data_IF_324010732362
#
_entry.id   IF_324010732362
#
_cell.length_a   1.000
_cell.length_b   1.000
_cell.length_c   1.000
_cell.angle_alpha   90.00
_cell.angle_beta   90.00
_cell.angle_gamma   90.00
#
_symmetry.space_group_name_H-M   'P 1'
#
loop_
_entity.id
_entity.type
_entity.pdbx_description
1 polymer ?
#
# COMPACT_ATOMS: atom_id res chain seq x y z
N UNK A 1 19.83 -8.96 1.55
CA UNK A 1 19.19 -9.53 1.91
C UNK A 1 17.45 -8.13 1.17
N UNK A 2 16.81 -9.75 1.16
CA UNK A 2 15.38 -8.62 0.29
C UNK A 2 14.40 -8.38 1.29
N UNK A 3 13.78 -6.93 1.83
CA UNK A 3 13.01 -6.95 2.47
C UNK A 3 11.69 -6.73 1.98
N UNK A 4 10.33 -7.15 2.53
CA UNK A 4 9.33 -7.21 1.81
C UNK A 4 8.48 -6.28 2.77
N UNK A 5 7.62 -5.35 2.71
CA UNK A 5 7.10 -4.78 2.99
C UNK A 5 5.10 -4.93 2.50
N UNK A 6 4.19 -5.22 3.72
CA UNK A 6 3.03 -5.39 3.50
C UNK A 6 1.94 -3.85 3.56
N UNK A 7 0.78 -3.47 2.42
CA UNK A 7 -0.14 -2.80 3.13
C UNK A 7 -1.44 -3.05 2.01
N UNK A 8 -2.31 -2.83 2.82
CA UNK A 8 -3.50 -3.28 2.29
C UNK A 8 -4.48 -1.75 2.30
N UNK A 9 -4.55 -1.01 1.55
CA UNK A 9 -5.55 0.53 2.03
C UNK A 9 -6.59 0.27 0.77
N UNK A 10 -7.43 1.39 0.54
CA UNK A 10 -8.79 1.84 0.02
C UNK A 10 -9.71 1.48 0.91
N UNK A 11 -10.97 0.95 0.43
CA UNK A 11 -12.09 1.00 0.45
C UNK A 11 -12.43 -0.81 1.11
N UNK A 12 -13.53 -1.11 1.60
CA UNK A 12 -13.62 -2.48 2.34
C UNK A 12 -13.94 -3.09 0.24
N UNK A 13 -14.91 -1.56 -0.72
CA UNK A 13 -15.62 -2.65 -1.67
C UNK A 13 -14.20 -2.05 -2.93
N UNK A 14 -13.55 -1.44 -2.55
CA UNK A 14 -12.76 -0.94 -3.35
C UNK A 14 -10.85 -1.24 -3.29
N UNK A 15 -10.62 -2.14 -2.75
CA UNK A 15 -9.24 -2.51 -1.44
C UNK A 15 -7.96 -2.28 -2.48
N UNK A 16 -7.11 -1.64 -2.40
CA UNK A 16 -5.60 -1.61 -2.91
C UNK A 16 -4.57 -2.37 -2.45
N UNK A 17 -4.04 -3.16 -2.63
CA UNK A 17 -2.74 -4.19 -2.50
C UNK A 17 -1.39 -3.26 -2.70
N UNK A 18 -0.57 -3.28 -1.77
CA UNK A 18 0.56 -2.55 -2.11
C UNK A 18 1.77 -3.49 -1.60
N UNK A 19 2.77 -3.76 -2.24
CA UNK A 19 4.04 -4.59 -2.49
C UNK A 19 5.35 -3.63 -2.56
N UNK A 20 5.82 -3.48 -1.31
CA UNK A 20 7.22 -3.05 -1.58
C UNK A 20 8.19 -4.15 -1.52
N UNK A 21 9.16 -4.08 -2.59
CA UNK A 21 11.08 -5.03 -2.28
C UNK A 21 11.74 -3.97 -2.59
N UNK A 22 12.67 -4.35 -1.72
CA UNK A 22 14.10 -3.74 -1.92
C UNK A 22 15.01 -4.46 -2.22
N UNK A 23 16.37 -4.56 -3.57
CA UNK A 23 16.50 -5.81 -4.23
C UNK A 23 17.98 -5.18 -4.67
N UNK A 24 19.09 -6.15 -4.30
CA UNK A 24 20.30 -5.94 -4.64
C UNK A 24 20.77 -5.89 -5.83
N UNK A 25 19.65 -5.26 -7.02
CA UNK A 25 19.55 -4.90 -8.48
C UNK A 25 19.78 -3.89 -9.21
N UNK A 26 19.90 -3.48 -10.67
CA UNK A 26 20.14 -1.86 -11.31
C UNK A 26 18.88 -2.11 -11.71
N UNK A 27 18.75 -0.47 -12.11
CA UNK A 27 17.45 -0.25 -12.99
C UNK A 27 17.42 -0.94 -14.38
N UNK A 28 18.48 -0.78 -14.98
CA UNK A 28 18.83 -1.37 -16.03
C UNK A 28 18.39 -2.97 -16.37
N UNK A 29 18.62 -3.90 -15.28
CA UNK A 29 18.47 -5.43 -15.13
C UNK A 29 16.86 -5.38 -14.94
N UNK A 30 15.97 -4.76 -14.32
CA UNK A 30 14.81 -4.35 -14.23
C UNK A 30 13.86 -4.31 -15.51
N UNK A 31 14.34 -3.14 -16.18
CA UNK A 31 13.80 -2.91 -17.58
C UNK A 31 14.04 -3.81 -18.51
N UNK A 32 15.43 -4.35 -19.05
CA UNK A 32 15.70 -5.45 -19.20
C UNK A 32 14.77 -6.26 -19.09
N UNK A 33 14.45 -7.22 -18.10
CA UNK A 33 13.69 -8.81 -17.23
C UNK A 33 12.20 -8.06 -17.60
N UNK A 34 11.85 -6.67 -17.99
CA UNK A 34 10.48 -5.92 -17.89
C UNK A 34 10.24 -6.18 -19.34
N UNK A 35 10.76 -5.65 -20.31
CA UNK A 35 10.71 -5.25 -21.91
C UNK A 35 11.08 -6.05 -22.71
N UNK A 36 12.32 -6.79 -22.34
CA UNK A 36 12.20 -8.05 -23.34
C UNK A 36 11.42 -9.14 -23.37
N UNK A 37 10.36 -9.13 -24.20
CA UNK A 37 9.41 -10.21 -24.05
C UNK A 37 10.01 -11.88 -23.65
N UNK A 38 11.23 -12.37 -24.31
CA UNK A 38 12.04 -13.45 -24.01
C UNK A 38 12.68 -13.27 -22.24
N UNK A 39 12.72 -12.49 -21.53
CA UNK A 39 13.06 -12.34 -20.08
C UNK A 39 12.02 -12.53 -19.40
N UNK A 40 10.91 -11.43 -19.58
CA UNK A 40 9.40 -11.06 -19.19
C UNK A 40 8.79 -12.45 -19.53
N UNK A 41 8.71 -13.45 -20.17
CA UNK A 41 8.31 -14.82 -19.99
C UNK A 41 8.75 -15.59 -19.34
N UNK A 42 9.82 -15.32 -18.99
CA UNK A 42 10.17 -16.29 -18.20
C UNK A 42 10.11 -16.42 -16.35
N UNK A 43 9.53 -15.74 -16.39
CA UNK A 43 8.81 -15.01 -15.06
C UNK A 43 7.64 -14.35 -14.49
N UNK A 44 7.34 -14.20 -15.71
CA UNK A 44 5.59 -13.10 -15.67
C UNK A 44 4.74 -14.05 -16.01
N UNK A 45 4.83 -14.31 -17.56
CA UNK A 45 3.71 -14.89 -18.30
C UNK A 45 4.19 -14.06 -20.00
N UNK A 46 3.71 -15.02 -20.92
CA UNK A 46 3.81 -14.59 -22.13
C UNK A 46 3.05 -13.69 -22.48
N UNK A 47 3.38 -12.69 -23.28
CA UNK A 47 2.80 -11.40 -23.99
C UNK A 47 3.03 -12.02 -25.26
N UNK A 48 0.84 -12.32 -25.92
CA UNK A 48 0.88 -11.80 -27.26
C UNK A 48 0.81 -11.01 -28.14
N UNK A 49 1.69 -9.82 -27.44
CA UNK A 49 1.44 -9.04 -28.23
C UNK A 49 2.80 -7.79 -27.42
N UNK A 50 2.58 -6.50 -28.15
CA UNK A 50 4.04 -5.40 -27.53
C UNK A 50 2.88 -4.27 -26.69
N UNK A 51 3.24 -4.22 -25.81
CA UNK A 51 2.77 -2.98 -25.08
C UNK A 51 4.39 -1.52 -25.07
N UNK A 52 3.52 -0.83 -26.27
CA UNK A 52 4.69 0.25 -27.09
C UNK A 52 4.64 1.76 -26.51
N UNK A 53 3.04 1.54 -26.41
CA UNK A 53 2.52 3.22 -26.65
C UNK A 53 1.36 2.79 -25.08
N UNK A 54 0.92 4.19 -24.84
CA UNK A 54 -0.07 4.45 -23.96
C UNK A 54 -1.30 4.39 -24.85
N UNK A 55 -2.82 3.04 -24.60
CA UNK A 55 -3.59 2.88 -24.84
C UNK A 55 -3.74 1.25 -26.18
N UNK A 56 -2.10 0.93 -26.38
CA UNK A 56 -1.95 -1.03 -26.17
C UNK A 56 -2.72 -1.83 -25.38
N UNK A 57 -3.19 -2.22 -26.20
CA UNK A 57 -3.59 -3.67 -25.40
C UNK A 57 -3.23 -4.95 -25.78
N UNK A 58 -3.02 -5.62 -24.53
CA UNK A 58 -2.52 -7.53 -25.09
C UNK A 58 -3.40 -8.21 -24.35
N UNK A 59 -3.08 -9.64 -24.69
CA UNK A 59 -3.39 -10.48 -24.01
C UNK A 59 -1.82 -11.06 -23.23
N UNK A 60 -1.85 -11.43 -21.69
CA UNK A 60 -1.23 -12.14 -21.49
C UNK A 60 -1.52 -13.63 -20.76
N UNK A 61 -0.84 -14.23 -21.34
CA UNK A 61 -0.64 -16.16 -21.08
C UNK A 61 0.12 -16.00 -19.93
N UNK A 62 -0.71 -16.64 -18.55
CA UNK A 62 -0.08 -16.48 -17.23
C UNK A 62 0.62 -18.06 -16.71
N UNK A 63 -0.43 -19.34 -17.68
CA UNK A 63 0.54 -20.91 -17.59
C UNK A 63 -0.02 -21.48 -18.68
N UNK A 64 0.47 -22.45 -18.51
CA UNK A 64 0.03 -23.31 -19.91
C UNK A 64 -1.51 -23.78 -19.84
N UNK A 65 -2.37 -23.12 -19.26
CA UNK A 65 -3.66 -23.52 -19.48
C UNK A 65 -4.48 -22.52 -19.94
N UNK A 66 -5.06 -22.58 -21.35
CA UNK A 66 -5.65 -21.47 -22.33
C UNK A 66 -6.56 -20.38 -21.12
N UNK A 67 -7.23 -21.20 -20.70
CA UNK A 67 -8.40 -20.42 -19.57
C UNK A 67 -7.20 -19.56 -18.87
N UNK A 68 -6.15 -19.15 -18.47
CA UNK A 68 -5.42 -18.68 -17.73
C UNK A 68 -4.79 -17.32 -18.51
N UNK A 69 -5.87 -16.40 -18.35
CA UNK A 69 -5.72 -15.55 -19.67
C UNK A 69 -6.14 -14.08 -19.35
N UNK A 70 -5.24 -13.05 -18.79
CA UNK A 70 -5.48 -11.81 -18.55
C UNK A 70 -5.42 -10.80 -19.92
N UNK A 71 -5.58 -9.85 -19.70
CA UNK A 71 -5.80 -8.59 -20.93
C UNK A 71 -5.37 -7.05 -20.09
N UNK A 72 -4.32 -6.91 -20.29
CA UNK A 72 -3.50 -5.51 -19.80
C UNK A 72 -3.51 -4.30 -20.80
N UNK A 73 -4.03 -3.30 -20.96
CA UNK A 73 -3.70 -2.40 -21.28
C UNK A 73 -3.04 -1.14 -20.78
N UNK A 74 -2.01 -0.48 -21.36
CA UNK A 74 -1.02 0.22 -20.95
C UNK A 74 -1.54 1.80 -20.89
N UNK A 75 -1.62 2.12 -19.51
CA UNK A 75 -2.39 3.31 -19.31
C UNK A 75 -1.08 4.72 -18.90
N UNK A 76 0.37 4.05 -18.26
CA UNK A 76 1.61 4.98 -18.68
C UNK A 76 2.39 4.72 -18.41
N UNK A 77 3.76 4.55 -19.21
CA UNK A 77 4.63 4.19 -19.19
C UNK A 77 5.89 5.77 -19.21
N UNK A 78 6.58 5.57 -17.94
CA UNK A 78 7.33 6.89 -17.59
C UNK A 78 8.76 6.79 -16.93
N UNK A 79 9.78 6.80 -17.06
CA UNK A 79 10.72 6.35 -16.37
C UNK A 79 10.42 5.78 -14.82
N UNK A 80 10.47 5.02 -14.12
CA UNK A 80 10.40 4.56 -13.16
C UNK A 80 9.03 4.64 -12.39
N UNK A 81 8.01 4.69 -14.04
CA UNK A 81 6.71 4.10 -13.30
C UNK A 81 6.16 3.33 -15.19
N UNK A 82 5.19 2.37 -14.21
CA UNK A 82 4.31 1.16 -15.42
C UNK A 82 2.98 1.64 -14.83
N UNK A 83 2.11 1.97 -15.30
CA UNK A 83 0.76 1.39 -15.08
C UNK A 83 -0.49 0.87 -15.73
N UNK A 84 -0.61 -0.07 -15.65
CA UNK A 84 -1.75 -1.42 -16.13
C UNK A 84 -2.97 -0.93 -15.86
N UNK A 85 -3.88 -1.17 -16.89
CA UNK A 85 -5.65 -1.73 -16.95
C UNK A 85 -5.24 -3.01 -17.16
N UNK A 86 -5.76 -3.86 -15.99
CA UNK A 86 -5.77 -5.43 -16.11
C UNK A 86 -7.18 -5.64 -16.16
N UNK A 87 -7.60 -6.82 -16.93
CA UNK A 87 -8.42 -7.60 -17.04
C UNK A 87 -8.77 -8.73 -16.73
N UNK A 88 -8.64 -10.33 -15.92
CA UNK A 88 -8.55 -11.30 -15.78
C UNK A 88 -10.30 -12.27 -16.00
N UNK A 89 -10.64 -13.11 -17.36
CA UNK A 89 -11.87 -13.26 -17.44
C UNK A 89 -12.86 -12.64 -17.13
N UNK A 90 -14.05 -12.30 -16.34
CA UNK A 90 -15.12 -11.99 -16.46
C UNK A 90 -14.77 -10.75 -14.86
N UNK A 91 -13.91 -10.63 -14.57
CA UNK A 91 -13.14 -9.66 -13.52
C UNK A 91 -13.73 -8.17 -14.32
N UNK A 92 -14.24 -7.40 -13.35
CA UNK A 92 -14.35 -5.77 -13.19
C UNK A 92 -12.82 -5.28 -13.54
N UNK A 93 -12.51 -3.97 -14.81
CA UNK A 93 -10.97 -3.61 -14.69
C UNK A 93 -10.53 -2.80 -13.10
N UNK A 94 -9.10 -3.83 -13.17
CA UNK A 94 -8.41 -2.89 -11.76
C UNK A 94 -7.09 -2.53 -12.49
N UNK A 95 -6.67 -1.89 -11.72
CA UNK A 95 -5.29 -0.81 -12.21
C UNK A 95 -4.21 -1.17 -11.08
N UNK A 96 -3.15 -1.77 -12.08
CA UNK A 96 -1.75 -2.22 -11.62
C UNK A 96 -0.65 -0.99 -11.82
N UNK A 97 0.15 -0.23 -10.75
CA UNK A 97 0.72 0.46 -10.91
C UNK A 97 2.05 0.22 -10.19
N UNK A 98 3.22 0.21 -10.91
CA UNK A 98 4.62 -0.36 -10.60
C UNK A 98 5.77 1.01 -10.88
N UNK A 99 5.96 1.27 -9.09
CA UNK A 99 7.16 2.54 -9.25
C UNK A 99 8.33 1.65 -8.67
N UNK A 100 9.64 2.36 -9.59
CA UNK A 100 10.83 2.19 -8.79
C UNK A 100 11.78 2.97 -8.79
N UNK A 101 12.50 3.05 -7.82
CA UNK A 101 14.04 3.77 -8.20
C UNK A 101 15.09 3.07 -7.25
N UNK A 102 16.82 3.26 -8.26
CA UNK A 102 17.30 3.29 -7.91
C UNK A 102 17.84 4.01 -6.70
N UNK A 103 18.60 3.49 -5.37
CA UNK A 103 19.21 4.74 -4.82
C UNK A 103 20.70 3.27 -4.44
N UNK A 104 21.31 4.29 -2.93
CA UNK A 104 22.74 3.49 -2.36
C UNK A 104 22.64 2.11 -2.27
N UNK A 105 20.97 1.99 -1.85
CA UNK A 105 21.16 0.73 -1.08
C UNK A 105 20.87 -0.48 -1.90
N UNK A 106 20.16 0.00 -3.30
CA UNK A 106 19.46 -0.98 -4.30
C UNK A 106 18.90 -0.33 -5.27
N UNK A 107 17.89 -1.20 -5.52
CA UNK A 107 16.69 -0.76 -6.14
C UNK A 107 15.03 -1.08 -5.16
N UNK A 108 14.49 0.16 -5.31
CA UNK A 108 13.11 -0.81 -4.32
C UNK A 108 11.90 -0.38 -5.48
N UNK A 109 10.87 -1.44 -5.67
CA UNK A 109 10.36 -2.06 -6.25
C UNK A 109 9.00 -1.70 -5.20
N UNK A 110 8.02 -0.37 -5.69
CA UNK A 110 6.68 -0.39 -5.29
C UNK A 110 5.58 -0.96 -6.13
N UNK A 111 4.85 -2.07 -5.75
CA UNK A 111 3.88 -2.26 -7.29
C UNK A 111 2.58 -2.10 -5.87
N UNK A 112 1.70 -1.43 -6.92
CA UNK A 112 -0.19 -1.28 -6.58
C UNK A 112 -1.15 -1.88 -7.13
N UNK A 113 -1.94 -2.59 -6.34
CA UNK A 113 -2.63 -3.51 -7.21
C UNK A 113 -4.34 -2.70 -6.69
N UNK A 114 -4.83 -1.65 -7.72
CA UNK A 114 -6.13 -0.89 -7.07
C UNK A 114 -7.60 -1.96 -7.85
N UNK A 115 -7.82 -2.75 -6.76
CA UNK A 115 -9.23 -3.58 -7.05
C UNK A 115 -10.30 -2.71 -7.48
N UNK A 116 -11.15 -3.09 -8.77
CA UNK A 116 -12.83 -2.86 -8.66
C UNK A 116 -13.62 -3.32 -7.47
N UNK A 117 -13.22 -4.70 -7.17
CA UNK A 117 -14.11 -5.48 -6.19
C UNK A 117 -12.99 -6.07 -5.58
N UNK A 118 -13.66 -6.61 -4.03
CA UNK A 118 -12.59 -7.26 -3.00
C UNK A 118 -12.02 -8.77 -3.41
N UNK A 119 -13.26 -9.33 -3.95
CA UNK A 119 -13.51 -10.96 -3.75
C UNK A 119 -12.08 -11.72 -4.11
N UNK A 120 -10.93 -11.52 -4.94
CA UNK A 120 -9.91 -11.87 -5.69
C UNK A 120 -8.53 -11.74 -4.85
N UNK A 121 -8.85 -10.58 -3.83
CA UNK A 121 -7.55 -10.17 -2.96
C UNK A 121 -6.40 -10.66 -2.67
N UNK A 122 -6.62 -11.47 -1.65
CA UNK A 122 -5.90 -12.62 -1.39
C UNK A 122 -5.29 -13.15 -2.54
N UNK A 123 -6.09 -14.09 -3.61
CA UNK A 123 -5.91 -14.72 -4.48
C UNK A 123 -4.44 -13.65 -5.30
N UNK A 124 -4.58 -12.67 -5.73
CA UNK A 124 -3.69 -11.67 -5.78
C UNK A 124 -3.01 -11.25 -5.51
N UNK A 125 -2.92 -11.17 -4.27
CA UNK A 125 -1.75 -11.33 -2.94
C UNK A 125 -0.71 -12.32 -3.22
N UNK A 126 -1.04 -13.11 -2.98
CA UNK A 126 -0.66 -14.64 -3.43
C UNK A 126 0.55 -14.64 -4.56
N UNK A 127 -0.26 -14.76 -5.64
CA UNK A 127 0.54 -14.24 -7.00
C UNK A 127 1.18 -13.48 -7.34
N UNK A 128 0.97 -12.15 -6.77
CA UNK A 128 2.04 -11.36 -6.65
C UNK A 128 3.56 -11.57 -6.38
N UNK A 129 3.21 -11.64 -5.08
CA UNK A 129 4.59 -12.27 -4.09
C UNK A 129 5.34 -13.65 -4.59
N UNK A 130 4.74 -14.82 -5.45
CA UNK A 130 4.63 -15.49 -6.28
C UNK A 130 5.86 -14.89 -7.60
N UNK A 131 4.92 -13.78 -8.11
CA UNK A 131 5.39 -13.01 -9.42
C UNK A 131 7.05 -12.43 -8.81
N UNK A 132 6.77 -11.94 -8.02
CA UNK A 132 7.62 -10.71 -7.75
C UNK A 132 8.95 -11.80 -7.19
N UNK A 133 8.60 -12.83 -6.72
CA UNK A 133 9.94 -13.94 -6.50
C UNK A 133 10.82 -14.53 -7.34
N UNK A 134 10.05 -14.52 -8.43
CA UNK A 134 10.00 -15.18 -9.88
C UNK A 134 10.93 -14.16 -10.93
N UNK A 135 10.56 -12.83 -10.40
CA UNK A 135 11.57 -11.51 -10.59
C UNK A 135 12.67 -11.49 -10.17
N UNK A 136 12.80 -11.73 -8.33
CA UNK A 136 14.10 -11.66 -8.27
C UNK A 136 14.76 -12.64 -8.24
N UNK A 137 14.72 -13.63 -8.86
CA UNK A 137 15.49 -14.95 -9.56
C UNK A 137 16.03 -14.51 -10.70
N UNK A 138 15.43 -14.19 -11.75
CA UNK A 138 15.47 -13.44 -13.23
C UNK A 138 16.78 -12.55 -13.21
N UNK A 139 16.58 -11.27 -11.91
CA UNK A 139 17.54 -10.62 -11.53
C UNK A 139 18.81 -10.82 -11.26
N UNK A 140 19.23 -12.61 -10.70
CA UNK A 140 19.74 -13.13 -9.89
C UNK A 140 20.06 -13.04 -8.17
N UNK A 141 18.97 -11.91 -7.88
CA UNK A 141 18.60 -11.53 -6.44
C UNK A 141 17.96 -12.23 -5.35
N UNK A 142 17.70 -13.19 -5.90
CA UNK A 142 17.25 -14.60 -4.95
C UNK A 142 17.91 -15.06 -4.22
N UNK A 143 17.13 -15.46 -3.11
CA UNK A 143 17.46 -16.70 -2.04
C UNK A 143 18.03 -17.43 -2.59
N UNK A 144 19.24 -18.06 -1.83
CA UNK A 144 20.16 -19.92 -2.63
C UNK A 144 18.63 -20.83 -2.10
N UNK A 145 18.58 -20.75 -0.99
CA UNK A 145 17.14 -21.17 -0.13
C UNK A 145 15.77 -21.01 0.08
N UNK A 146 15.42 -19.53 -0.94
CA UNK A 146 14.02 -19.24 -1.62
C UNK A 146 13.08 -20.87 -1.19
N UNK A 147 11.82 -20.71 -1.01
CA UNK A 147 10.76 -21.63 -0.97
C UNK A 147 10.40 -21.73 -2.76
N UNK A 148 9.74 -22.41 -2.98
CA UNK A 148 8.90 -23.00 -4.13
C UNK A 148 8.02 -21.93 -4.41
N UNK A 149 7.67 -21.78 -5.93
CA UNK A 149 6.87 -20.36 -6.07
C UNK A 149 4.86 -20.75 -5.50
N UNK A 150 5.03 -22.20 -4.98
CA UNK A 150 3.24 -22.88 -4.69
C UNK A 150 3.42 -22.40 -3.11
N UNK A 151 4.54 -22.68 -2.28
CA UNK A 151 4.52 -22.28 -0.71
C UNK A 151 4.61 -20.55 -0.71
N UNK A 152 5.40 -20.05 -1.69
CA UNK A 152 5.14 -18.55 -1.38
C UNK A 152 4.16 -17.96 -1.68
N UNK A 153 3.37 -18.77 -2.50
CA UNK A 153 2.12 -18.03 -2.80
C UNK A 153 1.24 -18.65 -1.74
N UNK A 154 0.72 -19.84 -1.30
CA UNK A 154 -0.09 -20.26 -0.33
C UNK A 154 0.75 -19.56 0.83
N UNK A 155 1.46 -19.35 1.23
CA UNK A 155 1.95 -18.63 2.85
C UNK A 155 1.49 -16.98 2.37
N UNK A 156 1.61 -16.39 0.82
CA UNK A 156 0.88 -14.87 1.05
C UNK A 156 -0.15 -15.05 0.96
N UNK A 157 -0.91 -15.95 0.71
CA UNK A 157 -2.65 -15.94 0.31
C UNK A 157 -2.68 -15.57 1.58
N UNK A 158 -2.44 -16.50 2.66
CA UNK A 158 -2.63 -16.87 3.73
C UNK A 158 -2.50 -15.32 4.68
N UNK A 159 -1.29 -15.01 4.23
CA UNK A 159 -0.97 -13.25 5.02
C UNK A 159 -2.06 -12.55 4.28
N UNK A 160 -2.40 -12.50 3.58
CA UNK A 160 -3.18 -11.04 2.67
C UNK A 160 -4.80 -11.52 3.36
N UNK A 161 -5.02 -12.98 3.65
CA UNK A 161 -6.56 -13.22 4.37
C UNK A 161 -6.40 -12.49 5.47
N UNK A 162 -5.01 -12.49 6.24
CA UNK A 162 -4.90 -12.00 7.52
C UNK A 162 -4.97 -10.81 7.61
N UNK A 163 -4.53 -9.79 6.83
CA UNK A 163 -3.93 -8.42 6.59
C UNK A 163 -5.78 -7.71 6.70
N UNK A 164 -6.74 -8.37 5.63
CA UNK A 164 -8.16 -8.33 5.29
C UNK A 164 -9.07 -8.64 6.52
N UNK A 165 -8.87 -9.72 7.46
CA UNK A 165 -9.59 -10.07 8.07
C UNK A 165 -10.30 -9.15 9.34
N UNK A 166 -9.93 -8.56 9.54
CA UNK A 166 -10.34 -8.07 11.18
C UNK A 166 -9.81 -6.28 10.71
N UNK A 167 -10.45 -5.56 9.98
CA UNK A 167 -10.24 -4.31 9.52
C UNK A 167 -10.58 -3.02 10.89
N UNK A 168 -9.80 -1.91 11.49
CA UNK A 168 -10.45 -0.83 12.54
C UNK A 168 -10.76 0.11 11.64
N UNK A 169 -12.15 0.05 11.49
CA UNK A 169 -12.83 1.33 10.61
C UNK A 169 -13.20 2.55 12.06
N UNK A 170 -13.03 3.58 12.00
CA UNK A 170 -13.47 4.37 12.56
C UNK A 170 -14.06 5.88 11.73
N UNK A 171 -14.95 6.19 12.32
CA UNK A 171 -15.82 7.35 11.21
C UNK A 171 -16.06 8.51 12.49
N UNK A 172 -16.09 9.65 12.29
CA UNK A 172 -16.04 10.70 12.93
C UNK A 172 -16.67 12.05 12.33
N UNK A 173 -17.48 12.93 12.82
CA UNK A 173 -18.34 13.92 12.33
C UNK A 173 -17.00 15.44 12.32
N UNK A 174 -16.64 16.05 11.83
CA UNK A 174 -15.59 17.37 12.46
C UNK A 174 -16.25 18.42 11.71
N UNK A 175 -16.47 19.24 12.81
CA UNK A 175 -17.03 20.83 12.47
C UNK A 175 -16.35 21.76 11.68
N UNK A 176 -15.73 21.58 10.55
CA UNK A 176 -14.97 22.24 9.54
C UNK A 176 -15.11 21.97 8.29
N UNK A 177 -15.32 22.72 7.61
CA UNK A 177 -14.73 22.43 5.80
C UNK A 177 -13.62 21.00 5.55
N UNK A 178 -13.84 20.29 4.33
CA UNK A 178 -12.30 19.52 4.16
C UNK A 178 -10.85 19.91 3.91
N UNK A 179 -11.42 21.38 3.49
CA UNK A 179 -10.00 22.23 3.03
C UNK A 179 -9.71 22.29 4.75
N UNK A 180 -10.13 22.50 5.61
CA UNK A 180 -9.55 23.19 7.15
C UNK A 180 -9.25 21.74 7.83
N UNK A 181 -9.67 21.02 7.58
CA UNK A 181 -9.62 19.10 8.13
C UNK A 181 -8.29 19.08 7.18
N UNK A 182 -7.84 18.86 6.48
CA UNK A 182 -6.82 18.41 5.51
C UNK A 182 -5.53 19.52 5.35
N UNK A 183 -5.74 20.91 5.87
CA UNK A 183 -4.59 21.40 6.83
C UNK A 183 -3.72 20.83 7.84
N UNK A 184 -4.68 20.29 8.53
CA UNK A 184 -4.84 19.77 10.37
C UNK A 184 -3.84 18.17 9.81
N UNK A 185 -4.39 17.70 8.67
CA UNK A 185 -4.01 16.08 8.79
C UNK A 185 -3.17 16.06 7.93
N UNK A 186 -2.73 17.16 6.28
CA UNK A 186 -1.83 16.57 5.49
C UNK A 186 -0.23 17.58 5.88
N UNK A 187 -0.12 17.87 6.75
CA UNK A 187 1.23 18.62 7.37
C UNK A 187 1.97 18.15 8.62
N UNK A 188 3.10 18.48 8.82
CA UNK A 188 3.44 18.31 9.98
C UNK A 188 3.44 19.28 10.89
N UNK A 189 3.25 20.18 10.93
CA UNK A 189 2.61 21.52 11.71
C UNK A 189 1.09 21.45 12.07
N UNK A 190 0.38 21.15 11.24
CA UNK A 190 -1.53 20.86 11.15
C UNK A 190 -1.32 19.74 11.97
N UNK A 191 -0.87 18.08 11.69
CA UNK A 191 -0.34 17.35 12.88
C UNK A 191 -0.33 17.38 14.38
N UNK A 192 1.18 18.07 14.29
CA UNK A 192 1.94 18.53 15.50
C UNK A 192 0.57 19.50 16.02
N UNK A 193 -0.66 20.26 16.05
CA UNK A 193 -1.41 20.65 16.73
C UNK A 193 -2.26 19.89 17.36
N UNK A 194 -2.75 18.52 17.18
CA UNK A 194 -3.39 17.69 17.82
C UNK A 194 -3.08 16.45 18.38
N UNK A 195 -2.23 16.34 17.73
CA UNK A 195 -1.74 15.05 17.67
C UNK A 195 -0.92 14.72 19.25
N UNK A 196 -1.87 13.23 19.83
CA UNK A 196 -1.27 13.45 21.28
C UNK A 196 -0.89 14.98 22.17
N UNK A 197 -1.94 15.76 22.00
CA UNK A 197 -1.34 17.25 22.94
C UNK A 197 -1.26 17.36 23.63
N UNK A 198 -2.21 16.10 24.49
CA UNK A 198 -1.49 15.91 26.48
C UNK A 198 -0.16 15.37 26.49
N UNK A 199 0.70 15.32 25.82
CA UNK A 199 1.77 14.80 25.89
C UNK A 199 2.88 15.94 25.34
N UNK A 200 3.95 16.22 26.46
CA UNK A 200 4.91 17.41 26.37
C UNK A 200 5.98 16.87 25.02
N UNK A 201 6.79 17.43 24.35
CA UNK A 201 7.39 17.25 23.27
C UNK A 201 7.28 15.96 21.89
N UNK A 202 5.95 15.76 21.79
CA UNK A 202 5.38 15.94 20.87
C UNK A 202 6.23 15.73 19.35
N UNK A 203 6.94 15.30 18.42
CA UNK A 203 7.94 15.59 17.43
C UNK A 203 6.92 14.91 16.38
N UNK A 204 6.69 15.84 15.65
CA UNK A 204 6.35 15.24 13.90
C UNK A 204 6.84 15.70 13.05
N UNK A 205 7.24 14.85 11.79
CA UNK A 205 7.97 15.02 10.65
C UNK A 205 6.98 14.40 9.36
N UNK A 206 6.97 15.20 8.51
CA UNK A 206 6.08 14.34 7.28
C UNK A 206 6.37 15.40 6.12
N UNK A 207 6.59 14.47 5.18
CA UNK A 207 7.00 14.81 3.56
C UNK A 207 5.27 14.07 3.28
N UNK A 208 4.40 14.88 3.13
CA UNK A 208 3.25 14.42 2.11
C UNK A 208 3.01 14.44 1.20
N UNK A 209 3.73 13.47 0.00
CA UNK A 209 3.44 12.96 -0.88
C UNK A 209 3.54 11.88 -1.30
N UNK A 210 3.00 10.98 -2.58
CA UNK A 210 3.32 9.77 -2.62
C UNK A 210 4.54 8.85 -2.32
N UNK A 211 5.20 7.80 -1.67
CA UNK A 211 6.90 8.01 -1.19
C UNK A 211 7.29 8.65 -0.12
N UNK A 212 6.51 9.73 0.10
CA UNK A 212 7.59 10.85 1.41
C UNK A 212 6.99 10.05 2.65
N UNK A 213 8.18 10.06 3.63
CA UNK A 213 8.17 9.67 4.61
C UNK A 213 7.26 10.66 5.84
N UNK A 214 6.87 9.92 6.89
CA UNK A 214 6.65 10.18 8.39
C UNK A 214 6.45 9.66 9.43
N UNK A 215 6.60 10.34 10.37
CA UNK A 215 7.05 10.35 11.46
C UNK A 215 6.42 11.31 12.58
N UNK A 216 5.67 10.26 13.65
CA UNK A 216 5.08 11.22 14.97
C UNK A 216 5.55 10.22 16.33
N UNK A 217 6.17 10.98 17.14
CA UNK A 217 7.13 10.38 18.24
C UNK A 217 6.62 11.70 19.27
N UNK A 218 6.34 10.71 20.43
CA UNK A 218 5.97 10.49 21.94
C UNK A 218 7.42 10.30 23.10
N UNK A 219 8.23 10.93 22.72
CA UNK A 219 9.73 10.00 23.41
C UNK A 219 9.62 9.80 24.80
N UNK A 220 9.00 11.15 25.46
CA UNK A 220 8.47 10.49 26.96
C UNK A 220 7.75 9.14 27.47
N UNK A 221 7.15 9.27 26.57
CA UNK A 221 6.58 7.58 26.36
C UNK A 221 7.04 6.71 25.91
N UNK A 222 7.88 6.84 25.20
CA UNK A 222 8.78 5.56 24.13
C UNK A 222 8.35 5.00 22.90
N UNK A 223 7.11 5.86 22.52
CA UNK A 223 6.32 5.23 21.59
C UNK A 223 6.40 6.22 20.28
N UNK A 224 6.93 5.88 18.83
CA UNK A 224 6.88 5.99 17.57
C UNK A 224 5.91 5.81 16.40
N UNK A 225 5.31 6.45 15.83
CA UNK A 225 4.65 5.64 14.75
C UNK A 225 5.17 6.65 13.24
N UNK A 226 5.40 5.79 12.33
CA UNK A 226 6.05 6.22 11.16
C UNK A 226 5.79 5.50 10.03
N UNK A 227 5.78 6.03 8.81
CA UNK A 227 5.30 4.66 7.45
C UNK A 227 5.61 5.64 6.08
N UNK A 228 5.37 5.51 5.22
CA UNK A 228 6.12 5.96 4.26
C UNK A 228 3.90 5.86 3.46
N UNK A 229 4.23 7.72 2.86
CA UNK A 229 2.61 8.00 2.49
C UNK A 229 2.60 7.36 0.58
N UNK A 230 1.49 6.55 0.91
CA UNK A 230 0.79 5.85 -0.36
C UNK A 230 0.30 6.75 -1.05
N UNK A 231 -0.89 7.49 -0.96
CA UNK A 231 -1.96 7.43 -1.74
C UNK A 231 -2.24 9.50 -0.68
N UNK A 232 -2.20 10.60 -2.32
CA UNK A 232 -2.66 11.75 -1.44
C UNK A 232 -3.63 12.54 -2.95
N UNK A 233 -4.71 12.35 -2.50
CA UNK A 233 -5.46 12.80 -3.08
C UNK A 233 -6.24 14.18 -2.24
N UNK A 234 -5.47 15.25 -2.31
CA UNK A 234 -6.03 16.86 -2.03
C UNK A 234 -7.66 16.32 -1.20
N UNK A 235 -7.74 17.08 -0.31
CA UNK A 235 -8.71 17.32 0.38
C UNK A 235 -9.93 15.92 0.90
N UNK A 236 -9.64 14.79 0.36
CA UNK A 236 -10.26 13.70 -0.24
C UNK A 236 -9.86 12.39 0.42
N UNK A 237 -8.73 12.06 0.26
CA UNK A 237 -7.75 11.12 0.65
C UNK A 237 -6.58 11.38 1.01
N UNK A 238 -6.35 10.25 2.04
CA UNK A 238 -4.68 10.49 2.48
C UNK A 238 -4.23 9.07 3.17
N UNK A 239 -3.40 8.35 2.67
CA UNK A 239 -3.32 7.06 2.92
C UNK A 239 -1.20 6.87 3.14
N UNK A 240 -1.43 5.57 3.72
CA UNK A 240 0.24 5.30 4.15
C UNK A 240 0.19 3.81 5.00
N UNK A 241 1.97 3.30 4.55
CA UNK A 241 1.92 2.34 5.70
C UNK A 241 2.62 2.83 7.08
N UNK A 242 1.99 2.02 8.14
CA UNK A 242 1.82 2.00 9.77
C UNK A 242 2.69 1.29 9.83
N UNK A 243 3.79 2.10 11.27
CA UNK A 243 4.99 1.27 11.62
C UNK A 243 4.88 2.06 13.26
N UNK A 244 3.92 1.40 14.35
CA UNK A 244 4.32 1.49 15.68
C UNK A 244 5.22 0.66 16.40
N UNK A 245 6.11 1.31 16.94
CA UNK A 245 7.01 1.19 17.68
C UNK A 245 6.98 1.63 19.10
N UNK A 246 7.59 0.79 19.80
CA UNK A 246 7.42 0.57 21.73
C UNK A 246 8.31 -0.07 22.53
N UNK A 247 8.25 -0.07 23.75
CA UNK A 247 8.94 -1.00 24.65
C UNK A 247 8.81 -2.61 23.99
N UNK A 248 6.71 -2.87 23.86
CA UNK A 248 6.89 -4.25 23.65
C UNK A 248 7.19 -4.76 22.33
N UNK A 249 7.40 -3.53 20.77
CA UNK A 249 7.88 -4.21 19.66
C UNK A 249 7.86 -3.63 18.83
N UNK A 250 7.99 -3.60 17.33
CA UNK A 250 7.50 -2.75 16.18
C UNK A 250 6.73 -3.41 15.24
N UNK A 251 5.23 -2.97 15.08
CA UNK A 251 4.62 -3.83 14.02
C UNK A 251 4.93 -3.64 12.93
N UNK A 252 4.35 -4.74 11.99
CA UNK A 252 4.88 -4.79 10.35
C UNK A 252 3.54 -5.30 9.69
N UNK A 253 3.56 -4.97 8.21
CA UNK A 253 2.67 -5.27 7.83
C UNK A 253 1.58 -4.19 7.83
N UNK A 254 1.34 -3.22 8.45
CA UNK A 254 0.01 -2.19 8.87
C UNK A 254 0.02 -1.01 8.02
N UNK A 255 -1.33 -0.45 7.65
CA UNK A 255 -1.35 0.58 6.51
C UNK A 255 -2.95 1.25 7.22
N UNK A 256 -2.58 2.79 7.20
CA UNK A 256 -4.27 3.73 7.64
C UNK A 256 -4.31 3.95 5.92
N UNK A 257 -5.57 3.92 5.85
CA UNK A 257 -6.80 5.15 4.91
C UNK A 257 -7.44 5.88 5.43
N UNK A 258 -7.31 7.43 5.58
CA UNK A 258 -8.40 8.19 6.00
C UNK A 258 -8.89 9.02 4.60
N UNK A 259 -10.05 9.06 4.95
CA UNK A 259 -10.64 9.93 3.44
C UNK A 259 -11.49 11.00 4.35
N UNK A 260 -11.88 11.45 3.52
CA UNK A 260 -12.88 13.24 3.86
C UNK A 260 -13.67 13.01 2.53
N UNK A 261 -15.14 13.63 3.43
CA UNK A 261 -16.39 14.00 2.85
C UNK A 261 -16.74 14.90 3.28
N UNK A 262 -17.64 16.24 1.96
CA UNK A 262 -18.07 17.19 2.73
C UNK A 262 -19.66 16.25 3.28
N UNK A 263 -19.92 17.02 4.30
CA UNK A 263 -21.08 16.61 5.36
C UNK A 263 -21.70 17.76 5.70
N UNK A 264 -22.76 18.33 5.13
CA UNK A 264 -23.10 19.84 5.09
C UNK A 264 -21.99 21.09 5.34
N UNK A 265 -21.55 21.58 6.55
CA UNK A 265 -20.76 22.41 6.72
C UNK A 265 -19.72 22.25 7.05
N UNK A 266 -19.41 20.63 7.56
CA UNK A 266 -18.29 19.92 8.01
C UNK A 266 -17.94 19.34 7.25
N UNK A 267 -17.31 17.83 8.21
CA UNK A 267 -16.61 16.65 7.15
C UNK A 267 -16.71 15.41 8.03
N UNK A 268 -17.02 14.79 6.88
CA UNK A 268 -17.40 13.20 7.23
C UNK A 268 -16.13 12.65 7.12
N UNK A 269 -15.09 12.09 8.39
CA UNK A 269 -13.44 11.96 8.31
C UNK A 269 -13.91 10.40 8.72
N UNK A 270 -12.64 9.40 7.67
CA UNK A 270 -13.25 7.91 7.93
C UNK A 270 -11.69 7.45 8.03
N UNK A 271 -12.01 6.82 9.08
CA UNK A 271 -10.62 6.02 9.08
C UNK A 271 -10.47 4.32 8.91
N UNK A 272 -9.70 3.45 7.71
CA UNK A 272 -9.43 2.41 7.66
C UNK A 272 -8.12 2.26 8.02
N UNK A 273 -7.98 1.31 9.17
CA UNK A 273 -6.49 0.75 9.43
C UNK A 273 -7.17 -1.07 9.38
N UNK A 274 -5.80 -1.44 8.48
CA UNK A 274 -5.24 -2.79 8.26
C UNK A 274 -4.21 -3.38 9.25
N UNK A 275 -4.25 -4.45 9.12
CA UNK A 275 -2.98 -4.87 9.51
C UNK A 275 -2.80 -6.65 10.07
N UNK A 276 -2.09 -7.23 10.71
CA UNK A 276 -1.61 -9.01 10.71
C UNK A 276 -2.52 -9.17 11.66
N UNK A 277 -3.51 -8.39 12.39
CA UNK A 277 -4.48 -8.67 13.50
C UNK A 277 -4.95 -10.09 13.54
N UNK A 278 -4.67 -10.69 14.88
CA UNK A 278 -4.78 -11.98 15.00
C UNK A 278 -6.47 -12.33 15.78
N UNK A 279 -7.27 -13.49 14.83
CA UNK A 279 -9.07 -13.84 15.73
C UNK A 279 -8.60 -13.66 17.32
N UNK A 280 -9.42 -12.96 18.08
CA UNK A 280 -9.52 -12.54 19.66
C UNK A 280 -8.33 -11.45 20.43
N UNK A 281 -7.65 -11.16 18.98
CA UNK A 281 -6.37 -10.04 19.98
C UNK A 281 -7.24 -8.81 20.59
N UNK A 282 -6.84 -8.31 21.55
CA UNK A 282 -7.65 -6.76 21.97
C UNK A 282 -6.79 -5.61 20.60
N UNK A 283 -5.86 -5.94 20.13
CA UNK A 283 -5.10 -4.86 19.03
C UNK A 283 -5.96 -4.21 17.92
N UNK A 284 -6.84 -4.82 17.20
CA UNK A 284 -7.90 -3.70 16.36
C UNK A 284 -8.69 -2.69 17.46
N UNK A 285 -9.04 -3.25 18.56
CA UNK A 285 -9.57 -2.44 19.51
C UNK A 285 -9.15 -1.13 20.48
N UNK A 286 -7.81 -1.90 20.80
CA UNK A 286 -6.85 -0.72 21.35
C UNK A 286 -6.21 0.53 19.62
N UNK A 287 -6.36 -0.25 18.86
CA UNK A 287 -5.94 0.96 17.32
C UNK A 287 -7.53 1.89 17.49
N UNK A 288 -9.02 1.22 17.50
CA UNK A 288 -9.88 2.08 17.63
C UNK A 288 -10.03 2.81 18.59
N UNK A 289 -9.68 2.41 19.72
CA UNK A 289 -9.81 3.53 21.13
C UNK A 289 -8.53 4.63 20.45
N UNK A 290 -7.42 4.32 20.49
CA UNK A 290 -6.46 5.18 19.83
C UNK A 290 -7.04 5.84 18.84
N UNK A 291 -7.62 5.74 17.30
CA UNK A 291 -7.57 6.54 16.91
C UNK A 291 -9.24 7.48 17.14
N UNK A 292 -10.09 6.91 17.79
CA UNK A 292 -11.14 7.92 18.19
C UNK A 292 -10.64 9.01 19.04
N UNK A 293 -9.46 8.75 20.42
CA UNK A 293 -8.84 9.37 20.95
C UNK A 293 -8.30 10.73 19.95
N UNK A 294 -7.64 9.96 19.53
CA UNK A 294 -6.41 11.24 18.59
C UNK A 294 -7.44 12.25 17.67
N UNK A 295 -8.58 11.84 16.97
CA UNK A 295 -9.52 12.50 16.32
C UNK A 295 -10.50 13.30 17.09
N UNK A 296 -11.41 12.90 18.13
CA UNK A 296 -11.46 13.88 19.14
C UNK A 296 -10.37 15.16 19.91
N UNK A 297 -9.28 15.35 19.54
CA UNK A 297 -8.32 16.35 19.92
C UNK A 297 -8.56 17.11 18.82
N UNK A 298 -8.28 16.51 16.83
CA UNK A 298 -9.06 16.69 16.02
C UNK A 298 -9.88 17.73 15.90
N UNK A 299 -10.87 16.90 16.45
CA UNK A 299 -12.19 17.83 16.87
C UNK A 299 -12.53 18.84 17.41
N UNK A 300 -11.95 19.08 18.73
CA UNK A 300 -11.30 19.74 19.65
C UNK A 300 -10.90 21.04 19.05
N UNK A 301 -9.74 20.67 18.41
CA UNK A 301 -9.20 21.94 17.80
C UNK A 301 -9.81 22.65 16.62
N UNK A 302 -10.66 21.82 15.87
CA UNK A 302 -11.54 22.11 15.19
C UNK A 302 -12.58 23.28 15.88
N UNK A 303 -13.01 22.74 16.94
CA UNK A 303 -14.49 23.48 17.64
C UNK A 303 -14.07 24.54 17.93
N UNK A 304 -14.99 25.31 17.84
CA UNK A 304 -15.31 27.15 18.09
C UNK A 304 -14.45 27.17 19.57
#
# INVERSE_FOLDING_TARGET
MSTTSRALTGTAEHPVLTLDRTVAAREEELLSAVLDPARLARWYGHLEGHLAAVGDETAVQLSEDPADRARARLLTLEPGLLRLAWTWQDEPESVITARWHEDADGLTLHLDHAFAEPRHLAGYGGGWEQVLQALLRELGAAEADAPSDEEIEEQAVATWRHLAAHPVEVAVQLPAPPEEVWEQLASAEGVARWWWNQWQGVEVTADVRPGGSYRIAAPAQGITISGEVLAVDPVSRLSGTWVWADEDGTSVDEAAEIRLRPDGEGTALTVRHTGPFDAGSDQPENYRQGWEFTLGQLESLLSP
#
